data_IF_481779303774
#
_entry.id   IF_481779303774
#
_cell.length_a   1.000
_cell.length_b   1.000
_cell.length_c   1.000
_cell.angle_alpha   90.00
_cell.angle_beta   90.00
_cell.angle_gamma   90.00
#
_symmetry.space_group_name_H-M   'P 1'
#
loop_
_entity.id
_entity.type
_entity.pdbx_description
1 polymer ?
#
# COMPACT_ATOMS: atom_id res chain seq x y z
N UNK A 1 10.16 20.53 -17.07
CA UNK A 1 9.00 19.94 -17.24
C UNK A 1 9.14 18.70 -17.41
N UNK A 2 9.36 18.10 -16.77
CA UNK A 2 9.46 16.60 -16.20
C UNK A 2 7.87 15.93 -16.10
N UNK A 3 7.26 15.03 -17.25
CA UNK A 3 6.36 14.10 -17.10
C UNK A 3 6.85 12.89 -16.43
N UNK A 4 6.06 13.31 -15.14
CA UNK A 4 6.67 11.79 -14.09
C UNK A 4 5.67 10.78 -14.48
N UNK A 5 5.61 10.04 -15.01
CA UNK A 5 4.43 8.37 -15.45
C UNK A 5 3.90 8.28 -14.43
N UNK A 6 3.36 8.59 -13.90
CA UNK A 6 2.15 8.13 -12.57
C UNK A 6 1.48 7.25 -13.46
N UNK A 7 1.26 5.96 -13.66
CA UNK A 7 0.90 4.81 -13.83
C UNK A 7 -0.31 4.51 -12.78
N UNK A 8 -1.24 5.48 -12.55
CA UNK A 8 -2.13 5.08 -11.78
C UNK A 8 -2.73 3.63 -12.42
N UNK A 9 -2.81 2.66 -11.82
CA UNK A 9 -3.78 1.51 -12.01
C UNK A 9 -5.24 1.64 -11.73
N UNK A 10 -6.01 1.01 -12.82
CA UNK A 10 -7.49 1.41 -12.33
C UNK A 10 -8.57 1.29 -11.25
N UNK A 11 -7.83 2.16 -10.49
CA UNK A 11 -8.50 2.30 -9.32
C UNK A 11 -7.98 3.16 -8.37
N UNK A 12 -9.05 4.35 -7.56
CA UNK A 12 -8.15 5.53 -6.95
C UNK A 12 -7.38 4.15 -5.35
N UNK A 13 -5.84 4.43 -5.50
CA UNK A 13 -5.10 3.79 -3.89
C UNK A 13 -4.33 2.56 -4.64
N UNK A 14 -4.47 1.96 -5.93
CA UNK A 14 -3.64 0.85 -6.55
C UNK A 14 -2.10 1.65 -6.20
N UNK A 15 -1.14 1.65 -5.61
CA UNK A 15 -0.05 1.75 -5.73
C UNK A 15 0.95 0.68 -6.33
N UNK A 16 1.74 0.79 -7.65
CA UNK A 16 2.69 0.30 -8.41
C UNK A 16 4.20 0.81 -8.35
N UNK A 17 5.27 -0.53 -8.57
CA UNK A 17 6.66 -0.06 -8.79
C UNK A 17 6.68 0.75 -10.27
N UNK A 18 7.81 2.11 -10.05
CA UNK A 18 7.88 2.53 -11.49
C UNK A 18 9.06 1.52 -12.19
N UNK A 19 8.77 1.01 -13.12
CA UNK A 19 9.51 0.55 -13.91
C UNK A 19 11.08 1.19 -14.20
N UNK A 20 12.16 0.32 -14.51
CA UNK A 20 13.17 1.15 -14.97
C UNK A 20 13.39 1.33 -15.91
N UNK A 21 14.00 2.48 -16.77
CA UNK A 21 13.74 2.85 -17.99
C UNK A 21 15.22 2.90 -18.60
N UNK A 22 15.07 2.65 -20.18
CA UNK A 22 16.64 2.27 -20.85
C UNK A 22 17.70 3.29 -20.54
N UNK A 23 17.15 4.48 -20.42
CA UNK A 23 18.14 5.69 -19.91
C UNK A 23 18.17 6.40 -18.80
N UNK A 24 18.89 5.24 -17.99
CA UNK A 24 19.38 5.62 -16.85
C UNK A 24 18.84 4.87 -15.67
N UNK A 25 19.59 4.78 -14.51
CA UNK A 25 19.25 4.99 -12.77
C UNK A 25 17.84 5.60 -12.41
N UNK A 26 16.66 4.92 -11.83
CA UNK A 26 15.63 5.86 -11.68
C UNK A 26 15.79 6.91 -10.47
N UNK A 27 15.47 8.38 -10.79
CA UNK A 27 15.63 8.81 -9.56
C UNK A 27 15.22 8.14 -8.23
N UNK A 28 15.91 9.05 -7.14
CA UNK A 28 16.33 9.09 -5.68
C UNK A 28 14.73 8.83 -5.37
N UNK A 29 13.84 9.37 -5.41
CA UNK A 29 12.34 9.37 -4.59
C UNK A 29 11.78 8.17 -5.62
N UNK A 30 12.03 8.09 -6.90
CA UNK A 30 11.24 6.14 -7.34
C UNK A 30 11.56 5.47 -7.11
N UNK A 31 13.03 5.67 -6.04
CA UNK A 31 13.58 4.29 -5.64
C UNK A 31 12.80 3.99 -4.21
N UNK A 32 13.23 5.25 -3.73
CA UNK A 32 12.69 5.25 -1.85
C UNK A 32 11.01 4.88 -2.22
N UNK A 33 10.63 5.52 -3.21
CA UNK A 33 8.67 4.80 -3.84
C UNK A 33 8.82 3.51 -3.58
N UNK A 34 9.52 2.77 -4.53
CA UNK A 34 9.44 1.49 -5.48
C UNK A 34 10.27 0.42 -3.65
N UNK A 35 11.02 0.90 -3.05
CA UNK A 35 11.42 0.25 -1.78
C UNK A 35 9.90 0.28 -0.51
N UNK A 36 9.53 1.20 -0.73
CA UNK A 36 8.77 1.47 0.20
C UNK A 36 7.21 0.76 0.09
N UNK A 37 6.93 0.33 -1.65
CA UNK A 37 5.72 -0.44 -1.76
C UNK A 37 6.27 -1.73 -1.78
N UNK A 38 7.69 -2.50 -1.86
CA UNK A 38 8.39 -3.82 -1.60
C UNK A 38 7.94 -3.92 -0.38
N UNK A 39 8.32 -3.14 0.72
CA UNK A 39 8.70 -3.03 2.44
C UNK A 39 7.07 -3.84 2.34
N UNK A 40 6.10 -2.73 2.23
CA UNK A 40 4.48 -3.09 2.21
C UNK A 40 3.99 -4.31 1.24
N UNK A 41 4.44 -4.96 0.40
CA UNK A 41 3.91 -6.17 -0.40
C UNK A 41 4.25 -7.51 0.46
N UNK A 42 5.32 -7.77 1.19
CA UNK A 42 5.23 -8.84 1.59
C UNK A 42 4.07 -9.35 2.82
N UNK A 43 4.22 -8.21 3.80
CA UNK A 43 3.19 -8.37 5.07
C UNK A 43 1.62 -8.50 4.13
N UNK A 44 1.29 -7.70 3.43
CA UNK A 44 0.10 -7.54 2.79
C UNK A 44 -0.10 -9.04 2.26
N UNK A 45 0.57 -9.50 1.08
CA UNK A 45 0.65 -11.11 0.79
C UNK A 45 0.37 -11.79 1.85
N UNK A 46 0.79 -11.52 3.04
CA UNK A 46 1.29 -12.70 4.07
C UNK A 46 -0.39 -12.76 4.57
N UNK A 47 -0.54 -11.22 5.21
CA UNK A 47 -2.13 -10.89 5.45
C UNK A 47 -3.31 -11.81 4.55
N UNK A 48 -3.39 -11.74 3.63
CA UNK A 48 -4.07 -11.89 2.43
C UNK A 48 -4.49 -13.55 1.98
N UNK A 49 -2.95 -13.84 2.58
CA UNK A 49 -2.80 -15.52 2.52
C UNK A 49 -3.84 -15.90 3.90
N UNK A 50 -3.48 -15.50 5.21
CA UNK A 50 -4.37 -15.85 5.64
C UNK A 50 -5.48 -15.65 6.04
N UNK A 51 -6.03 -14.38 5.46
CA UNK A 51 -7.55 -14.02 5.05
C UNK A 51 -8.72 -15.12 4.43
N UNK A 52 -7.34 -15.55 3.65
CA UNK A 52 -8.09 -16.61 2.46
C UNK A 52 -8.58 -18.09 3.07
N UNK A 53 -8.11 -18.10 3.98
CA UNK A 53 -8.07 -19.59 5.20
C UNK A 53 -9.57 -19.65 5.68
N UNK A 54 -10.44 -18.10 5.65
CA UNK A 54 -11.43 -18.30 6.56
C UNK A 54 -12.66 -18.17 5.34
N UNK A 55 -13.33 -19.22 5.13
CA UNK A 55 -14.63 -19.48 4.23
C UNK A 55 -15.18 -18.31 4.35
N UNK A 56 -15.81 -17.85 6.26
CA UNK A 56 -16.74 -16.97 6.33
C UNK A 56 -16.04 -15.64 5.81
N UNK A 57 -15.02 -14.87 5.92
CA UNK A 57 -13.97 -13.69 5.27
C UNK A 57 -14.55 -14.01 3.59
N UNK A 58 -15.02 -14.92 3.16
CA UNK A 58 -14.95 -15.11 1.99
C UNK A 58 -15.79 -13.94 1.34
N UNK A 59 -17.12 -14.65 2.09
CA UNK A 59 -18.23 -14.16 1.95
C UNK A 59 -18.92 -13.18 2.47
N UNK A 60 -18.18 -11.86 3.53
CA UNK A 60 -18.05 -11.04 4.15
C UNK A 60 -17.07 -9.45 3.14
N UNK A 61 -17.77 -9.19 2.05
CA UNK A 61 -17.49 -8.10 1.43
C UNK A 61 -17.74 -7.30 1.94
N UNK A 62 -16.74 -7.05 2.82
CA UNK A 62 -16.75 -5.27 3.72
C UNK A 62 -16.02 -4.51 2.69
N UNK A 63 -16.94 -3.23 2.12
CA UNK A 63 -16.36 -1.78 1.43
C UNK A 63 -14.93 -1.40 2.01
N UNK A 64 -13.79 -1.55 0.91
CA UNK A 64 -12.37 -1.47 1.23
C UNK A 64 -11.95 -0.50 1.84
N UNK A 65 -12.69 0.82 1.62
CA UNK A 65 -12.97 1.93 2.29
C UNK A 65 -13.06 2.10 2.99
N UNK A 66 -14.36 1.62 3.83
CA UNK A 66 -14.38 1.50 5.30
C UNK A 66 -13.35 1.16 6.45
N UNK A 67 -13.05 -0.09 5.85
CA UNK A 67 -11.55 -0.87 6.32
C UNK A 67 -10.37 -0.24 6.68
N UNK A 68 -9.93 0.57 5.22
CA UNK A 68 -8.80 1.69 5.20
C UNK A 68 -9.30 2.98 5.95
N UNK A 69 -10.04 3.49 5.88
CA UNK A 69 -10.14 4.61 6.89
C UNK A 69 -11.07 4.06 8.39
N UNK A 70 -11.06 3.01 9.03
CA UNK A 70 -10.94 2.33 10.36
C UNK A 70 -9.56 1.99 10.61
N UNK A 71 -8.55 1.60 9.61
CA UNK A 71 -7.03 1.18 9.58
C UNK A 71 -6.18 2.41 10.14
N UNK A 72 -6.79 3.40 9.25
CA UNK A 72 -5.95 5.04 9.45
C UNK A 72 -6.56 5.57 10.68
N UNK A 73 -7.71 5.32 11.09
CA UNK A 73 -7.76 6.31 12.44
C UNK A 73 -7.40 5.36 13.65
N UNK A 74 -7.15 4.03 13.38
CA UNK A 74 -6.44 3.24 14.52
C UNK A 74 -4.68 3.18 13.91
N UNK A 75 -4.19 3.53 13.08
CA UNK A 75 -2.93 4.11 13.18
C UNK A 75 -2.68 5.36 13.63
N UNK A 76 -3.59 6.32 13.27
CA UNK A 76 -3.12 7.97 14.02
C UNK A 76 -3.09 7.84 15.88
N UNK A 77 -4.42 7.26 16.14
CA UNK A 77 -4.80 6.83 17.58
C UNK A 77 -2.98 5.89 18.06
N UNK A 78 -2.73 5.49 18.06
CA UNK A 78 -1.84 3.80 18.13
C UNK A 78 -0.38 4.98 18.04
N UNK A 79 -0.12 5.88 16.73
CA UNK A 79 1.01 6.92 17.17
C UNK A 79 0.96 7.64 17.85
N UNK A 80 -0.19 8.74 18.09
CA UNK A 80 -0.53 9.70 19.24
C UNK A 80 -0.13 8.45 20.95
N UNK A 81 -0.61 7.14 20.71
CA UNK A 81 -0.69 6.73 22.33
C UNK A 81 1.10 6.33 22.08
N UNK A 82 1.75 6.40 21.31
CA UNK A 82 3.47 6.20 21.23
C UNK A 82 4.08 7.10 21.55
N UNK A 83 3.55 8.14 21.14
CA UNK A 83 4.46 9.76 21.43
C UNK A 83 4.22 10.17 22.74
N UNK A 84 3.34 9.82 23.17
CA UNK A 84 2.66 10.06 24.62
C UNK A 84 3.08 9.29 25.94
N UNK A 85 4.49 8.49 25.56
CA UNK A 85 4.94 7.67 26.11
C UNK A 85 6.48 8.20 26.07
#
# INVERSE_FOLDING_TARGET
MVKNGSKICAGVGIHAPIKHRPDGPLHTDNRCYNELITALRAPTERVHALLGRWRALERVTVCPQRITAIAAAALVLTSLDRGNK
#
